data_IF_614840431261
#
_entry.id   IF_614840431261
#
_cell.length_a   1.000
_cell.length_b   1.000
_cell.length_c   1.000
_cell.angle_alpha   90.00
_cell.angle_beta   90.00
_cell.angle_gamma   90.00
#
_symmetry.space_group_name_H-M   'P 1'
#
loop_
_entity.id
_entity.type
_entity.pdbx_description
1 polymer ?
#
# COMPACT_ATOMS: atom_id res chain seq x y z
N UNK A 1 3.54 -7.91 -5.20
CA UNK A 1 2.13 -7.55 -5.51
C UNK A 1 1.23 -7.59 -4.21
N UNK A 2 0.39 -7.04 -4.30
CA UNK A 2 -1.07 -7.03 -3.77
C UNK A 2 -1.82 -7.69 -3.57
N UNK A 3 -2.16 -8.66 -2.54
CA UNK A 3 -3.35 -9.79 -2.53
C UNK A 3 -4.76 -8.94 -3.12
N UNK A 4 -6.06 -9.94 -3.17
CA UNK A 4 -6.84 -9.22 -3.57
C UNK A 4 -7.43 -8.65 -2.71
N UNK A 5 -7.81 -9.02 -1.17
CA UNK A 5 -8.22 -8.27 -0.48
C UNK A 5 -7.91 -6.91 0.03
N UNK A 6 -6.28 -7.04 0.04
CA UNK A 6 -5.62 -5.92 0.15
C UNK A 6 -6.41 -4.64 -1.49
N UNK A 7 -5.82 -5.13 -2.08
CA UNK A 7 -6.55 -4.34 -3.71
C UNK A 7 -8.33 -3.89 -3.39
N UNK A 8 -8.49 -4.80 -2.91
CA UNK A 8 -9.98 -4.14 -2.39
C UNK A 8 -10.37 -3.30 -1.64
N UNK A 9 -9.95 -3.34 -0.73
CA UNK A 9 -9.37 -2.43 0.86
C UNK A 9 -9.09 -1.05 0.16
N UNK A 10 -7.99 -0.86 -0.37
CA UNK A 10 -7.45 -0.10 -1.08
C UNK A 10 -8.12 1.09 -2.27
N UNK A 11 -9.20 0.21 -2.66
CA UNK A 11 -10.28 1.03 -3.75
C UNK A 11 -11.26 1.22 -2.70
N UNK A 12 -11.51 0.84 -1.86
CA UNK A 12 -12.29 1.41 -1.22
C UNK A 12 -11.81 2.38 -0.53
N UNK A 13 -10.77 2.75 0.40
CA UNK A 13 -10.34 3.61 0.85
C UNK A 13 -10.06 5.04 -0.10
N UNK A 14 -9.43 4.89 -1.49
CA UNK A 14 -9.69 5.76 -2.35
C UNK A 14 -10.92 6.44 -2.55
N UNK A 15 -12.43 5.33 -3.06
CA UNK A 15 -13.72 5.97 -3.30
C UNK A 15 -13.74 6.57 -2.24
N UNK A 16 -14.10 6.09 -1.10
CA UNK A 16 -14.38 6.42 0.60
C UNK A 16 -13.39 7.88 0.74
N UNK A 17 -12.66 8.19 -0.03
CA UNK A 17 -11.41 9.21 0.60
C UNK A 17 -11.11 9.00 1.99
N UNK A 18 -10.75 7.89 2.28
CA UNK A 18 -10.09 7.82 3.45
C UNK A 18 -8.63 7.92 3.57
N UNK A 19 -8.10 8.57 4.40
CA UNK A 19 -6.36 8.54 4.22
C UNK A 19 -5.86 7.45 5.37
N UNK A 20 -5.42 5.93 4.48
CA UNK A 20 -4.55 4.90 5.02
C UNK A 20 -3.33 5.38 5.23
N UNK A 21 -2.49 6.20 4.83
CA UNK A 21 -1.31 6.73 5.18
C UNK A 21 -1.64 7.51 6.75
N UNK A 22 -2.33 8.00 7.43
CA UNK A 22 -2.26 8.71 8.16
C UNK A 22 -3.04 7.38 9.66
N UNK A 23 -2.17 6.61 9.56
CA UNK A 23 -2.31 5.55 10.48
C UNK A 23 -0.71 5.22 10.99
N UNK A 24 -1.06 4.64 12.45
CA UNK A 24 0.53 4.38 13.07
C UNK A 24 1.16 2.79 12.76
N UNK A 25 0.01 2.63 11.88
CA UNK A 25 0.40 0.68 11.21
C UNK A 25 1.11 0.82 9.60
N UNK A 26 1.14 2.23 9.12
CA UNK A 26 1.24 2.43 7.62
C UNK A 26 2.85 3.87 8.15
N UNK A 27 3.23 3.60 9.21
CA UNK A 27 4.16 4.40 9.62
C UNK A 27 5.68 4.09 8.54
N UNK A 28 5.71 2.77 8.56
CA UNK A 28 6.94 2.24 8.08
C UNK A 28 6.46 1.36 6.51
N UNK A 29 5.46 1.92 5.83
CA UNK A 29 5.04 1.05 4.83
C UNK A 29 5.49 1.21 3.79
N UNK A 30 6.31 2.45 3.84
CA UNK A 30 7.60 2.48 2.37
C UNK A 30 8.44 1.66 2.65
N UNK A 31 9.02 1.86 3.45
CA UNK A 31 10.16 0.86 4.26
C UNK A 31 10.04 -0.54 4.11
N UNK A 32 9.15 -1.27 4.05
CA UNK A 32 8.93 -2.31 4.38
C UNK A 32 8.42 -3.11 2.73
N UNK A 33 7.13 -1.77 2.03
CA UNK A 33 7.62 -2.29 0.26
C UNK A 33 8.51 -2.26 -0.32
N UNK A 34 9.72 -1.47 0.02
CA UNK A 34 11.28 -1.38 -0.73
C UNK A 34 11.92 -2.94 -0.08
N UNK A 35 11.70 -3.03 0.71
CA UNK A 35 12.76 -3.89 1.93
C UNK A 35 12.22 -5.28 1.87
N UNK A 36 10.62 -5.09 2.42
CA UNK A 36 10.20 -6.46 2.99
C UNK A 36 9.21 -7.51 1.80
N UNK A 37 9.77 -7.23 0.64
CA UNK A 37 8.92 -8.04 -0.38
C UNK A 37 9.24 -9.50 -0.46
N UNK A 38 8.50 -10.42 -0.58
CA UNK A 38 8.59 -12.03 -0.70
C UNK A 38 8.88 -12.54 -2.22
N UNK A 39 9.70 -13.20 -2.12
CA UNK A 39 10.12 -13.83 -3.35
C UNK A 39 9.33 -14.92 -3.97
N UNK A 40 9.06 -15.18 -4.99
CA UNK A 40 7.78 -16.37 -4.95
C UNK A 40 9.19 -17.33 -5.19
N UNK A 41 8.38 -18.72 -4.73
CA UNK A 41 9.21 -20.27 -4.82
C UNK A 41 8.05 -21.18 -6.07
N UNK A 42 9.24 -21.67 -6.97
CA UNK A 42 8.16 -22.42 -7.90
C UNK A 42 7.75 -21.56 -9.14
N UNK A 43 6.48 -22.40 -9.45
CA UNK A 43 6.07 -21.26 -10.35
C UNK A 43 4.18 -21.47 -10.01
N UNK A 44 3.99 -20.66 -10.13
CA UNK A 44 2.24 -20.22 -9.71
C UNK A 44 1.44 -19.62 -10.71
N UNK A 45 0.74 -20.20 -11.25
CA UNK A 45 -0.40 -19.39 -12.14
C UNK A 45 -1.93 -19.06 -11.35
N UNK A 46 -1.89 -17.74 -11.40
CA UNK A 46 -3.41 -17.30 -10.93
C UNK A 46 -4.38 -17.16 -12.02
N UNK A 47 -5.28 -17.42 -12.07
CA UNK A 47 -6.71 -16.95 -12.94
C UNK A 47 -7.51 -17.28 -12.08
N UNK A 48 -8.26 -15.61 -12.52
CA UNK A 48 -9.24 -14.53 -11.81
C UNK A 48 -10.61 -14.45 -12.94
N UNK A 49 -11.82 -14.25 -12.35
CA UNK A 49 -13.15 -13.72 -13.67
C UNK A 49 -14.03 -13.64 -12.48
N UNK A 50 -14.78 -12.33 -13.20
CA UNK A 50 -15.49 -12.20 -12.54
C UNK A 50 -16.99 -12.72 -12.89
N UNK A 51 -17.50 -13.40 -12.40
CA UNK A 51 -18.82 -14.03 -12.91
C UNK A 51 -19.47 -13.16 -12.69
N UNK A 52 -19.63 -12.78 -11.88
CA UNK A 52 -21.10 -11.43 -11.48
C UNK A 52 -20.11 -10.09 -11.19
N UNK A 53 -21.04 -9.25 -11.47
CA UNK A 53 -20.35 -8.05 -10.60
C UNK A 53 -20.35 -7.91 -9.08
N UNK A 54 -20.86 -8.56 -8.51
CA UNK A 54 -21.01 -8.80 -7.25
C UNK A 54 -19.73 -10.51 -6.35
N UNK A 55 -19.29 -11.05 -7.26
CA UNK A 55 -18.83 -12.24 -7.19
C UNK A 55 -17.66 -12.76 -8.22
N UNK A 56 -16.53 -12.88 -7.65
CA UNK A 56 -15.22 -13.29 -8.74
C UNK A 56 -15.03 -15.05 -8.41
N UNK A 57 -14.29 -15.49 -9.15
CA UNK A 57 -14.27 -17.16 -9.00
C UNK A 57 -12.79 -16.48 -8.92
N UNK A 58 -11.47 -17.04 -8.52
CA UNK A 58 -9.99 -17.18 -8.92
C UNK A 58 -9.36 -18.85 -8.73
N UNK A 59 -8.60 -19.03 -9.55
CA UNK A 59 -8.18 -21.08 -9.70
C UNK A 59 -6.35 -19.89 -9.25
N UNK A 60 -5.72 -21.00 -8.16
CA UNK A 60 -4.48 -21.04 -8.38
C UNK A 60 -3.39 -22.17 -8.52
N UNK A 61 -2.79 -22.37 -9.52
CA UNK A 61 -2.31 -23.60 -10.00
C UNK A 61 -0.44 -23.41 -9.51
N UNK A 62 -0.41 -24.14 -8.66
CA UNK A 62 0.85 -23.80 -8.16
C UNK A 62 2.28 -25.37 -8.47
N UNK A 63 3.25 -25.31 -9.14
CA UNK A 63 4.00 -26.37 -9.05
C UNK A 63 4.59 -26.88 -7.63
N UNK A 64 4.02 -26.53 -6.63
CA UNK A 64 4.35 -27.24 -4.80
C UNK A 64 3.02 -27.12 -4.40
N UNK A 65 2.30 -27.90 -4.13
CA UNK A 65 1.16 -27.39 -3.14
C UNK A 65 0.09 -28.59 -3.87
N UNK A 66 -1.46 -28.65 -3.72
CA UNK A 66 -2.62 -29.30 -4.14
C UNK A 66 -3.10 -27.57 -5.54
N UNK A 67 -3.68 -27.95 -6.03
CA UNK A 67 -4.59 -26.82 -7.25
C UNK A 67 -5.46 -26.30 -6.41
N UNK A 68 -5.23 -24.74 -5.60
CA UNK A 68 -6.22 -24.41 -5.20
C UNK A 68 -7.02 -23.11 -5.65
N UNK A 69 -8.06 -24.04 -5.42
CA UNK A 69 -9.38 -22.71 -6.32
C UNK A 69 -9.88 -21.39 -4.85
N UNK A 70 -10.46 -20.36 -5.39
CA UNK A 70 -11.20 -19.73 -4.31
C UNK A 70 -12.57 -19.18 -4.65
N UNK A 71 -13.15 -18.96 -3.99
CA UNK A 71 -14.55 -18.19 -3.99
C UNK A 71 -14.82 -17.08 -3.78
N UNK A 72 -15.22 -15.72 -4.11
CA UNK A 72 -15.31 -14.78 -3.60
C UNK A 72 -16.29 -13.73 -4.33
N UNK A 73 -16.87 -13.70 -3.09
CA UNK A 73 -17.89 -12.28 -3.00
C UNK A 73 -17.84 -10.99 -2.64
N UNK A 74 -18.18 -10.26 -3.03
CA UNK A 74 -17.85 -9.00 -3.36
C UNK A 74 -19.12 -8.32 -3.34
N UNK A 75 -19.30 -7.41 -2.32
CA UNK A 75 -20.36 -6.57 -2.19
C UNK A 75 -19.82 -5.26 -1.33
N UNK A 76 -20.44 -3.89 -2.29
CA UNK A 76 -20.09 -2.59 -2.19
C UNK A 76 -21.19 -1.80 -2.19
N UNK A 77 -21.76 -0.81 -1.40
CA UNK A 77 -22.39 0.44 -1.68
C UNK A 77 -21.74 1.37 -2.57
N UNK A 78 -20.74 2.10 -2.32
CA UNK A 78 -19.76 2.50 -3.27
C UNK A 78 -19.71 1.73 -4.51
N UNK A 79 -19.93 2.79 -5.80
CA UNK A 79 -18.83 1.90 -7.25
C UNK A 79 -17.48 1.69 -7.35
N UNK A 80 -16.81 0.61 -6.76
CA UNK A 80 -16.00 1.11 -6.94
C UNK A 80 -15.44 0.97 -8.51
N UNK A 81 -14.43 2.05 -8.64
CA UNK A 81 -14.37 1.90 -10.32
C UNK A 81 -12.93 1.33 -10.32
N UNK A 82 -12.67 0.90 -9.05
CA UNK A 82 -11.36 -0.46 -9.74
C UNK A 82 -11.91 -1.35 -11.34
N UNK A 83 -10.83 -1.19 -12.61
CA UNK A 83 -10.92 -2.00 -13.43
C UNK A 83 -10.88 -3.49 -13.01
N UNK A 84 -11.17 -4.38 -13.14
CA UNK A 84 -11.27 -5.75 -13.10
C UNK A 84 -10.15 -6.77 -13.70
N UNK A 85 -10.18 -5.95 -15.41
CA UNK A 85 -9.19 -6.88 -16.33
C UNK A 85 -7.79 -6.12 -16.17
N UNK A 86 -6.73 -7.27 -16.65
CA UNK A 86 -5.63 -7.66 -15.96
C UNK A 86 -4.56 -6.19 -17.17
N UNK A 87 -5.16 -5.94 -18.30
CA UNK A 87 -5.09 -4.70 -19.26
C UNK A 87 -5.16 -3.23 -18.42
N UNK A 88 -6.02 -2.88 -17.98
CA UNK A 88 -6.98 -1.76 -17.68
C UNK A 88 -6.02 -1.39 -15.96
N UNK A 89 -5.61 -2.32 -15.04
CA UNK A 89 -5.24 -1.91 -13.65
C UNK A 89 -4.39 -1.27 -13.87
N UNK A 90 -3.17 0.01 -12.92
CA UNK A 90 -2.44 0.42 -13.06
C UNK A 90 -1.56 -0.08 -12.04
N UNK A 91 -0.33 -0.38 -12.79
CA UNK A 91 0.77 -0.52 -11.69
C UNK A 91 1.07 -0.32 -10.31
N UNK A 92 1.11 0.91 -10.50
CA UNK A 92 1.61 1.49 -9.37
C UNK A 92 -0.06 1.09 -7.86
N UNK A 93 -0.82 1.23 -8.38
CA UNK A 93 -1.91 0.85 -7.59
C UNK A 93 -1.92 -0.92 -7.01
N UNK A 94 -1.38 -1.62 -7.45
CA UNK A 94 -0.92 -3.37 -7.55
C UNK A 94 0.46 -3.54 -7.05
N UNK A 95 1.54 -2.83 -7.14
CA UNK A 95 2.56 -3.49 -6.85
C UNK A 95 2.71 -2.28 -5.39
N UNK A 96 3.15 -2.76 -4.39
CA UNK A 96 3.42 -2.41 -3.11
C UNK A 96 4.82 -1.56 -3.24
N UNK A 97 5.20 -0.04 -3.71
CA UNK A 97 6.49 0.25 -4.07
C UNK A 97 6.45 1.45 -3.60
N UNK A 98 7.21 2.50 -3.25
CA UNK A 98 7.50 3.89 -2.71
C UNK A 98 6.21 5.03 -2.80
N UNK A 99 5.75 4.92 -1.59
CA UNK A 99 4.33 6.07 -1.87
C UNK A 99 4.86 6.99 -0.92
N UNK A 100 4.33 8.17 -1.82
CA UNK A 100 5.11 9.81 -1.50
C UNK A 100 3.73 10.13 -0.49
N UNK A 101 3.57 10.44 0.70
CA UNK A 101 2.71 10.70 1.63
C UNK A 101 2.36 11.98 0.69
N UNK A 102 0.69 12.02 0.80
CA UNK A 102 0.25 12.93 0.12
C UNK A 102 0.14 14.15 1.79
N UNK A 103 -0.92 15.59 1.07
CA UNK A 103 -0.79 16.44 2.65
C UNK A 103 -2.09 16.04 3.16
N UNK A 104 -2.72 16.77 4.27
CA UNK A 104 -3.39 15.79 5.45
C UNK A 104 -4.51 16.45 4.74
N UNK A 105 -5.52 15.51 4.47
CA UNK A 105 -7.02 16.55 4.30
C UNK A 105 -7.76 16.67 5.12
N UNK A 106 -8.65 18.04 5.46
CA UNK A 106 -9.85 18.05 6.02
C UNK A 106 -10.69 17.07 6.34
N UNK A 107 -11.21 16.39 7.41
CA UNK A 107 -12.28 15.26 7.74
C UNK A 107 -13.13 15.87 7.12
N UNK A 108 -14.23 14.76 6.32
CA UNK A 108 -15.36 15.23 5.36
C UNK A 108 -16.52 16.62 6.32
N UNK A 109 -17.23 17.00 6.21
CA UNK A 109 -18.43 17.76 7.00
C UNK A 109 -19.63 16.64 7.19
N UNK A 110 -19.97 16.30 8.81
CA UNK A 110 -21.58 15.60 9.02
C UNK A 110 -22.38 15.89 7.65
N UNK A 111 -22.66 17.27 7.62
CA UNK A 111 -23.61 17.50 6.49
C UNK A 111 -23.35 16.97 5.05
N UNK A 112 -22.31 16.38 4.62
CA UNK A 112 -22.17 16.17 2.96
C UNK A 112 -22.61 14.66 3.12
N UNK A 113 -22.72 14.03 4.31
CA UNK A 113 -23.25 12.76 4.34
C UNK A 113 -24.56 12.38 4.16
N UNK A 114 -25.30 13.77 4.48
CA UNK A 114 -27.14 13.91 4.49
C UNK A 114 -27.46 13.11 2.79
N UNK A 115 -28.30 12.26 3.10
CA UNK A 115 -29.12 12.13 1.86
C UNK A 115 -30.30 12.07 1.91
N UNK A 116 -31.37 12.76 1.49
CA UNK A 116 -32.74 13.20 1.55
C UNK A 116 -33.20 12.29 0.49
N UNK A 117 -34.59 11.90 0.30
CA UNK A 117 -35.29 11.15 -0.73
C UNK A 117 -36.72 11.36 -0.30
N UNK A 118 -37.39 11.98 -0.74
CA UNK A 118 -38.75 12.46 -0.65
C UNK A 118 -39.61 13.00 0.86
N UNK A 119 -38.30 14.09 1.17
CA UNK A 119 -38.36 14.32 2.62
C UNK A 119 -38.20 13.70 3.54
N UNK A 120 -37.21 12.35 3.83
CA UNK A 120 -36.66 11.68 4.63
C UNK A 120 -35.50 11.38 4.19
N UNK A 121 -34.92 11.55 5.55
CA UNK A 121 -33.75 11.58 5.77
C UNK A 121 -33.70 9.86 5.74
N UNK A 122 -32.65 9.21 4.81
CA UNK A 122 -31.96 8.17 4.45
C UNK A 122 -30.90 7.96 4.02
N UNK A 123 -29.51 8.15 5.23
CA UNK A 123 -28.19 8.13 5.39
C UNK A 123 -28.23 6.85 4.51
N UNK A 124 -27.63 6.11 3.76
CA UNK A 124 -26.69 5.22 3.72
C UNK A 124 -25.22 5.30 4.22
N UNK A 125 -24.73 4.31 4.52
CA UNK A 125 -23.32 4.34 4.98
C UNK A 125 -22.63 4.07 3.97
N UNK A 126 -21.58 3.99 4.01
CA UNK A 126 -20.53 3.45 2.98
C UNK A 126 -19.79 1.74 3.76
N UNK A 127 -20.35 1.27 2.72
CA UNK A 127 -19.34 -0.23 3.24
C UNK A 127 -19.37 -1.14 1.87
N UNK A 128 -18.49 -2.05 2.70
CA UNK A 128 -17.91 -3.14 1.79
C UNK A 128 -17.78 -4.23 2.38
N UNK A 129 -18.58 -5.20 2.42
CA UNK A 129 -18.47 -6.57 2.62
C UNK A 129 -17.86 -7.88 1.30
N UNK A 130 -16.96 -8.40 1.84
CA UNK A 130 -16.00 -9.06 1.17
C UNK A 130 -15.47 -10.54 2.05
N UNK A 131 -15.72 -11.58 1.36
CA UNK A 131 -16.26 -12.83 2.00
C UNK A 131 -15.11 -13.95 0.69
N UNK A 132 -14.32 -14.87 0.78
CA UNK A 132 -13.78 -15.64 0.15
C UNK A 132 -13.48 -17.02 1.14
N UNK A 133 -13.78 -17.99 0.06
CA UNK A 133 -13.93 -19.10 0.45
C UNK A 133 -12.78 -20.03 -0.40
N UNK A 134 -11.60 -20.57 0.08
CA UNK A 134 -10.46 -21.49 -0.51
C UNK A 134 -11.17 -22.90 -0.57
N UNK A 135 -11.17 -23.23 -1.54
CA UNK A 135 -11.45 -24.63 -1.98
C UNK A 135 -10.21 -25.53 -2.41
N UNK A 136 -9.44 -26.84 -1.91
CA UNK A 136 -10.06 -27.67 -1.21
C UNK A 136 -9.89 -27.82 0.37
N UNK A 137 -9.23 -26.42 0.84
CA UNK A 137 -8.86 -26.51 2.24
C UNK A 137 -9.63 -26.22 3.27
N UNK A 138 -11.15 -25.38 2.71
CA UNK A 138 -12.25 -24.79 3.05
C UNK A 138 -12.39 -24.15 4.38
N UNK A 139 -11.05 -23.27 4.07
CA UNK A 139 -10.34 -21.76 4.57
C UNK A 139 -11.58 -21.01 4.48
N UNK A 140 -12.50 -20.08 5.17
CA UNK A 140 -13.09 -19.37 4.92
C UNK A 140 -12.15 -18.02 5.82
N UNK A 141 -11.87 -16.62 4.78
CA UNK A 141 -12.03 -15.20 4.70
C UNK A 141 -12.68 -14.28 4.91
N UNK A 142 -13.53 -13.50 5.20
CA UNK A 142 -14.21 -12.58 5.51
C UNK A 142 -13.64 -11.18 6.03
N UNK A 143 -14.36 -9.80 5.16
CA UNK A 143 -13.81 -8.63 5.40
C UNK A 143 -15.11 -7.87 5.79
N UNK A 144 -15.39 -7.16 6.63
CA UNK A 144 -16.74 -6.17 6.70
C UNK A 144 -16.22 -4.99 7.12
N UNK A 145 -15.68 -3.83 6.07
CA UNK A 145 -15.58 -2.10 6.23
C UNK A 145 -16.76 -1.44 6.54
N UNK A 146 -17.18 -0.91 7.21
CA UNK A 146 -18.21 -0.13 7.35
C UNK A 146 -17.46 1.62 8.16
N UNK A 147 -17.89 2.55 6.39
CA UNK A 147 -17.39 3.93 7.16
C UNK A 147 -18.84 4.20 8.23
N UNK A 148 -18.18 5.00 9.64
CA UNK A 148 -19.56 5.43 10.27
C UNK A 148 -20.10 6.17 10.75
N UNK A 149 -19.06 7.22 10.60
CA UNK A 149 -18.80 8.71 10.35
C UNK A 149 -17.60 9.55 9.54
N UNK A 150 -17.71 10.16 9.08
CA UNK A 150 -16.43 11.10 8.30
C UNK A 150 -15.31 10.72 8.87
N UNK A 151 -14.47 10.46 10.10
CA UNK A 151 -14.21 10.60 10.78
C UNK A 151 -13.98 8.99 11.15
N UNK A 152 -14.77 8.02 11.13
CA UNK A 152 -15.16 7.13 11.85
C UNK A 152 -14.82 5.82 10.89
N UNK A 153 -14.01 4.83 11.07
CA UNK A 153 -14.15 3.19 9.94
C UNK A 153 -14.40 2.44 11.43
N UNK A 154 -14.51 1.58 10.66
CA UNK A 154 -15.05 0.07 11.54
C UNK A 154 -14.83 -0.96 10.57
N UNK A 155 -13.63 -1.51 10.91
CA UNK A 155 -13.09 -2.85 10.21
C UNK A 155 -13.00 -4.05 10.91
N UNK A 156 -13.65 -5.52 10.65
CA UNK A 156 -13.74 -6.69 10.66
C UNK A 156 -13.42 -7.27 9.69
N UNK A 157 -11.99 -8.24 10.33
CA UNK A 157 -11.47 -9.01 9.56
C UNK A 157 -11.73 -10.70 10.23
N UNK A 158 -12.21 -11.73 9.95
CA UNK A 158 -13.14 -13.24 10.23
C UNK A 158 -11.84 -14.03 9.01
N UNK A 159 -11.16 -14.65 9.98
CA UNK A 159 -10.70 -15.53 9.48
C UNK A 159 -11.02 -17.26 9.91
N UNK A 160 -11.57 -18.30 9.42
CA UNK A 160 -12.49 -19.24 9.95
C UNK A 160 -11.54 -20.56 9.16
N UNK A 161 -11.02 -21.29 9.51
CA UNK A 161 -9.70 -22.59 9.59
C UNK A 161 -9.72 -23.35 10.55
N UNK A 162 -9.68 -24.72 10.24
CA UNK A 162 -10.12 -26.03 10.82
C UNK A 162 -8.37 -26.19 11.82
N UNK A 163 -7.42 -25.34 11.11
CA UNK A 163 -5.84 -25.32 11.78
C UNK A 163 -5.93 -24.16 13.04
N UNK A 164 -6.98 -23.73 12.89
CA UNK A 164 -6.90 -22.70 14.14
C UNK A 164 -7.21 -23.21 15.41
N UNK A 165 -6.58 -23.21 16.49
CA UNK A 165 -7.21 -24.18 17.95
C UNK A 165 -9.28 -23.49 18.32
N UNK A 166 -9.74 -22.56 17.64
CA UNK A 166 -10.79 -22.75 17.80
C UNK A 166 -11.95 -22.51 16.76
N UNK A 167 -11.58 -22.71 15.65
CA UNK A 167 -11.91 -22.98 14.33
C UNK A 167 -11.81 -21.76 13.67
N UNK A 168 -11.51 -20.55 14.12
CA UNK A 168 -11.61 -19.45 13.66
C UNK A 168 -11.19 -17.94 14.13
N UNK A 169 -11.32 -17.23 13.65
CA UNK A 169 -10.83 -15.71 14.58
C UNK A 169 -11.03 -14.67 13.95
N UNK A 170 -11.61 -13.83 15.04
CA UNK A 170 -12.21 -12.35 15.16
C UNK A 170 -11.60 -10.86 14.76
N UNK A 171 -11.14 -10.06 14.30
CA UNK A 171 -10.36 -9.02 14.28
C UNK A 171 -11.19 -7.88 13.99
N UNK A 172 -12.02 -7.78 15.55
CA UNK A 172 -12.29 -5.89 15.14
C UNK A 172 -11.47 -4.70 15.08
N UNK A 173 -11.18 -3.78 14.56
CA UNK A 173 -10.59 -3.03 14.69
C UNK A 173 -11.55 -1.54 14.21
N UNK A 174 -11.52 -0.40 15.26
CA UNK A 174 -12.16 1.17 15.26
C UNK A 174 -10.85 1.79 14.91
N UNK A 175 -10.92 2.71 13.91
CA UNK A 175 -10.18 3.82 12.99
C UNK A 175 -10.56 5.15 13.36
N UNK A 176 -10.17 6.16 13.67
CA UNK A 176 -10.62 7.49 13.96
C UNK A 176 -9.53 8.12 13.03
N UNK A 177 -9.21 9.19 12.34
CA UNK A 177 -8.80 9.96 11.59
C UNK A 177 -9.72 10.83 11.48
N UNK A 178 -8.59 12.19 12.37
CA UNK A 178 -9.25 13.71 12.19
C UNK A 178 -8.12 14.28 11.41
N UNK A 179 -7.43 13.65 10.62
CA UNK A 179 -6.32 14.34 9.85
C UNK A 179 -4.78 15.11 10.78
N UNK A 180 -5.42 15.78 11.94
CA UNK A 180 -4.32 16.35 12.45
C UNK A 180 -3.48 14.99 13.35
N UNK A 181 -4.20 14.32 13.86
CA UNK A 181 -3.88 12.86 15.01
C UNK A 181 -4.94 11.80 13.77
N UNK A 182 -4.78 10.29 14.28
CA UNK A 182 -5.10 9.18 14.69
C UNK A 182 -5.73 8.44 15.62
N UNK A 183 -6.37 7.81 15.75
CA UNK A 183 -6.28 7.08 17.20
C UNK A 183 -6.85 5.56 16.13
N UNK A 184 -6.09 4.37 16.51
CA UNK A 184 -7.03 3.33 16.17
C UNK A 184 -6.95 2.18 17.87
N UNK A 185 -8.41 1.51 17.57
CA UNK A 185 -8.69 0.42 18.46
C UNK A 185 -8.58 -0.54 17.85
N UNK A 186 -7.88 -2.00 18.61
CA UNK A 186 -8.40 -3.10 17.89
C UNK A 186 -8.68 -3.80 19.14
N UNK A 187 -9.43 -5.09 18.35
CA UNK A 187 -9.63 -6.10 19.57
C UNK A 187 -9.58 -7.78 18.67
N UNK A 188 -8.62 -8.78 19.39
CA UNK A 188 -8.84 -10.21 18.61
C UNK A 188 -8.96 -10.83 19.61
N UNK A 189 -10.13 -12.37 19.12
CA UNK A 189 -10.64 -13.33 19.57
C UNK A 189 -10.03 -13.89 19.90
N UNK A 190 -8.94 -14.33 19.49
CA UNK A 190 -7.72 -15.75 19.51
C UNK A 190 -7.07 -15.55 20.95
N UNK A 191 -6.28 -14.42 21.05
CA UNK A 191 -5.81 -14.33 22.50
C UNK A 191 -6.33 -13.33 23.32
N UNK A 192 -7.41 -13.03 23.10
CA UNK A 192 -8.39 -11.41 23.26
C UNK A 192 -7.55 -10.19 23.59
N UNK A 193 -6.96 -10.13 22.58
CA UNK A 193 -5.66 -8.97 22.43
C UNK A 193 -6.59 -7.68 22.52
N UNK A 194 -5.96 -6.91 23.22
CA UNK A 194 -6.85 -5.28 23.02
C UNK A 194 -5.32 -4.85 22.92
N UNK A 195 -5.69 -3.67 21.80
CA UNK A 195 -4.56 -2.88 21.45
C UNK A 195 -5.40 -1.62 21.13
N UNK A 196 -4.36 -0.38 20.92
CA UNK A 196 -4.57 0.90 21.23
C UNK A 196 -3.44 1.74 20.76
N UNK A 197 -3.33 2.38 19.43
CA UNK A 197 -2.85 3.65 18.65
C UNK A 197 -2.95 4.47 18.23
N UNK A 198 -1.80 5.23 18.68
CA UNK A 198 -2.18 7.13 18.15
C UNK A 198 -1.07 7.19 17.24
N UNK A 199 -1.04 8.18 16.67
CA UNK A 199 -0.39 8.59 14.98
C UNK A 199 -0.97 10.38 15.52
N UNK A 200 0.15 11.24 15.81
CA UNK A 200 0.36 12.69 15.76
C UNK A 200 1.23 13.13 15.02
N UNK A 201 0.56 14.19 13.77
CA UNK A 201 1.05 15.17 12.80
C UNK A 201 1.59 16.59 13.07
N UNK A 202 2.79 16.77 13.18
CA UNK A 202 3.33 18.17 13.83
C UNK A 202 3.05 18.71 12.32
N UNK A 203 2.85 20.00 12.20
CA UNK A 203 2.39 21.29 11.43
C UNK A 203 0.87 21.64 11.29
N UNK A 204 0.60 22.46 9.93
CA UNK A 204 -0.61 22.91 10.42
C UNK A 204 -1.81 21.92 10.39
N UNK A 205 -3.12 22.39 11.25
CA UNK A 205 -3.78 21.27 11.50
C UNK A 205 -4.86 21.70 10.19
N UNK A 206 -5.37 20.56 9.39
CA UNK A 206 -5.97 20.96 8.42
C UNK A 206 -7.85 20.97 8.56
N UNK A 207 -7.92 21.18 10.25
CA UNK A 207 -9.08 21.81 10.38
C UNK A 207 -9.37 23.25 10.20
N UNK A 208 -8.51 23.88 10.70
CA UNK A 208 -8.43 25.33 10.76
C UNK A 208 -7.63 25.64 9.97
N UNK A 209 -7.89 26.01 8.75
CA UNK A 209 -6.74 26.75 7.38
C UNK A 209 -7.16 28.01 8.05
N UNK A 210 -5.59 28.46 8.83
CA UNK A 210 -4.88 29.62 9.21
C UNK A 210 -5.44 30.75 7.89
N UNK A 211 -6.22 31.64 7.89
CA UNK A 211 -6.38 33.08 7.12
C UNK A 211 -4.91 33.50 6.63
N UNK A 212 -4.32 33.59 7.36
CA UNK A 212 -2.74 34.02 6.98
C UNK A 212 -2.29 33.41 5.75
N UNK A 213 -2.57 32.01 5.74
CA UNK A 213 -2.28 30.92 4.61
C UNK A 213 -2.81 31.22 3.20
N UNK A 214 -4.26 31.63 3.25
CA UNK A 214 -5.01 31.83 2.35
C UNK A 214 -4.59 32.96 1.21
N UNK A 215 -3.71 34.18 1.70
CA UNK A 215 -3.62 35.27 1.52
C UNK A 215 -2.44 35.55 1.18
N UNK A 216 -1.24 35.11 1.39
CA UNK A 216 0.22 35.07 1.39
C UNK A 216 0.87 34.01 0.49
N UNK A 217 1.25 34.49 -1.15
CA UNK A 217 2.49 33.98 -1.36
C UNK A 217 3.46 33.05 -0.98
N UNK A 218 3.34 33.64 -0.10
CA UNK A 218 5.00 33.57 0.74
C UNK A 218 5.15 33.40 2.50
N UNK A 219 3.84 32.71 3.01
CA UNK A 219 4.02 32.21 4.19
C UNK A 219 4.61 30.90 4.13
N UNK A 220 6.10 30.51 4.94
CA UNK A 220 6.68 29.72 4.44
C UNK A 220 6.37 28.13 4.55
N UNK A 221 7.30 28.23 3.37
CA UNK A 221 6.28 26.39 2.56
C UNK A 221 6.84 25.24 3.58
N UNK A 222 5.68 24.90 4.21
CA UNK A 222 6.54 23.18 5.53
C UNK A 222 6.90 22.71 4.31
N UNK A 223 7.87 22.13 4.28
CA UNK A 223 8.50 21.26 2.67
C UNK A 223 8.65 20.25 3.40
N UNK A 224 8.20 19.69 4.76
CA UNK A 224 7.86 18.52 5.32
C UNK A 224 7.33 18.65 6.59
N UNK A 225 6.69 17.15 6.87
CA UNK A 225 5.27 16.74 8.00
C UNK A 225 6.43 15.72 8.75
N UNK A 226 6.28 16.37 10.50
CA UNK A 226 6.74 15.21 11.24
C UNK A 226 5.44 14.70 11.85
N UNK A 227 5.87 13.64 12.01
CA UNK A 227 4.81 12.57 13.27
C UNK A 227 5.33 11.36 13.99
N UNK A 228 4.50 11.47 14.96
CA UNK A 228 5.40 10.80 16.31
C UNK A 228 4.08 10.17 16.53
N UNK A 229 4.17 8.87 17.23
CA UNK A 229 3.08 7.80 17.40
C UNK A 229 3.42 6.83 18.68
N UNK A 230 2.42 6.02 18.74
CA UNK A 230 2.94 4.98 19.72
C UNK A 230 1.31 3.81 19.57
N UNK A 231 2.02 2.90 19.95
CA UNK A 231 1.21 1.50 19.90
C UNK A 231 1.15 1.23 21.59
N UNK A 232 -0.09 0.32 21.69
CA UNK A 232 0.14 -0.23 23.17
C UNK A 232 -0.86 -1.43 23.00
N UNK A 233 -0.18 -2.66 22.92
CA UNK A 233 -0.99 -4.69 23.25
C UNK A 233 -0.90 -5.09 24.29
N UNK A 234 -1.97 -5.81 24.48
CA UNK A 234 -1.96 -6.20 25.83
C UNK A 234 -2.94 -7.53 25.95
N UNK A 235 -2.38 -8.87 25.72
CA UNK A 235 -3.17 -10.13 24.99
C UNK A 235 -4.01 -10.35 26.89
N UNK A 236 -5.37 -10.45 27.02
CA UNK A 236 -6.14 -10.54 28.15
C UNK A 236 -5.48 -11.92 28.81
N UNK A 237 -5.13 -13.14 27.70
CA UNK A 237 -5.68 -14.36 27.91
C UNK A 237 -3.85 -15.31 27.99
N UNK A 238 -2.82 -14.28 27.73
CA UNK A 238 -1.50 -14.45 27.43
C UNK A 238 -0.84 -13.60 28.64
N UNK A 239 -1.39 -12.51 29.52
CA UNK A 239 -1.12 -11.85 30.08
C UNK A 239 0.04 -10.71 29.78
N UNK A 240 0.51 -11.04 27.96
CA UNK A 240 1.63 -10.32 27.64
C UNK A 240 1.43 -9.21 27.20
N UNK A 241 2.12 -8.15 27.53
CA UNK A 241 2.37 -6.55 27.09
C UNK A 241 3.13 -6.64 25.64
N UNK A 242 2.66 -5.52 24.78
CA UNK A 242 3.88 -5.12 23.62
C UNK A 242 3.38 -3.35 23.25
N UNK A 243 4.56 -2.74 23.34
CA UNK A 243 4.23 -1.19 22.74
C UNK A 243 5.28 -1.02 21.95
N UNK A 244 5.20 0.02 21.30
CA UNK A 244 6.39 0.44 20.68
C UNK A 244 6.23 1.88 20.13
N UNK A 245 7.11 3.19 20.08
CA UNK A 245 6.80 4.51 19.68
C UNK A 245 7.59 4.28 18.12
N UNK A 246 6.93 5.55 17.51
CA UNK A 246 7.47 5.49 16.31
C UNK A 246 7.49 7.19 16.37
N UNK A 247 8.82 7.57 14.94
CA UNK A 247 8.92 8.78 14.42
C UNK A 247 8.60 8.93 13.25
N UNK A 248 8.02 9.91 12.04
CA UNK A 248 8.25 10.01 10.63
C UNK A 248 8.90 10.79 9.92
N UNK A 249 9.57 11.92 9.67
CA UNK A 249 9.61 12.69 8.19
C UNK A 249 9.13 12.56 7.56
N UNK A 250 8.61 12.93 6.84
CA UNK A 250 8.17 13.01 5.02
C UNK A 250 8.30 14.09 4.61
N UNK A 251 8.73 14.53 3.62
CA UNK A 251 8.67 15.45 2.73
C UNK A 251 7.29 15.57 1.66
N UNK A 252 6.78 16.57 2.30
CA UNK A 252 5.63 17.17 1.18
C UNK A 252 5.55 17.23 -0.29
N UNK A 253 4.74 16.56 -1.18
CA UNK A 253 4.45 17.04 -2.46
C UNK A 253 4.73 18.35 -2.55
N UNK A 254 4.89 19.26 -2.46
CA UNK A 254 5.24 20.68 -2.78
C UNK A 254 6.91 21.34 -2.26
N UNK A 255 7.25 20.17 -2.24
CA UNK A 255 8.84 20.15 -2.02
C UNK A 255 9.35 20.33 -3.51
N UNK A 256 10.16 21.28 -3.76
CA UNK A 256 10.96 21.30 -4.70
C UNK A 256 12.11 20.14 -5.43
N UNK A 257 12.71 19.70 -4.06
CA UNK A 257 13.60 18.09 -3.83
C UNK A 257 13.48 16.99 -4.39
N UNK A 258 13.73 16.11 -4.28
CA UNK A 258 13.58 14.85 -4.25
C UNK A 258 12.78 14.33 -3.12
N UNK A 259 11.63 13.90 -3.03
CA UNK A 259 10.81 13.33 -2.08
C UNK A 259 11.39 11.81 -1.08
N UNK A 260 11.85 12.14 0.53
CA UNK A 260 11.86 11.37 1.03
C UNK A 260 11.32 10.97 2.88
N UNK A 261 11.58 9.79 3.16
CA UNK A 261 10.76 9.44 4.18
C UNK A 261 11.57 9.01 5.10
N UNK A 262 11.85 9.43 6.40
CA UNK A 262 12.86 9.15 7.11
C UNK A 262 11.60 8.17 8.30
N UNK A 263 11.83 6.34 8.92
CA UNK A 263 11.26 6.74 10.11
C UNK A 263 12.18 6.19 10.92
N UNK A 264 12.00 6.48 12.32
CA UNK A 264 12.55 5.27 13.78
C UNK A 264 11.43 5.15 14.20
N UNK A 265 11.77 3.83 15.04
CA UNK A 265 10.90 2.90 15.50
C UNK A 265 11.57 2.55 16.74
N UNK A 266 10.84 2.43 18.13
CA UNK A 266 11.38 2.10 19.39
C UNK A 266 10.59 1.19 19.59
N UNK A 267 11.27 -0.30 20.22
CA UNK A 267 10.70 -1.34 20.95
C UNK A 267 11.10 -0.83 22.10
N UNK A 268 11.18 -0.30 23.49
CA UNK A 268 11.65 0.00 24.54
C UNK A 268 11.67 -1.63 25.28
N UNK A 269 10.67 -2.33 25.21
CA UNK A 269 10.65 -3.27 26.06
C UNK A 269 11.26 -4.83 25.41
N UNK A 270 11.78 -4.76 24.39
CA UNK A 270 12.71 -5.40 23.47
C UNK A 270 14.35 -5.00 23.25
N UNK A 271 14.28 -3.42 23.57
CA UNK A 271 15.44 -3.24 23.17
C UNK A 271 15.65 -2.99 22.16
N UNK A 272 14.90 -2.99 20.66
CA UNK A 272 14.78 -3.02 19.09
C UNK A 272 14.69 -1.36 18.62
N UNK A 273 16.09 -0.86 18.25
CA UNK A 273 15.68 0.41 17.46
C UNK A 273 16.24 -0.06 16.02
N UNK A 274 15.09 0.68 15.22
CA UNK A 274 14.93 0.66 13.84
C UNK A 274 14.85 1.85 13.35
N UNK A 275 16.08 2.23 12.46
CA UNK A 275 15.76 3.36 11.47
C UNK A 275 15.65 2.82 10.08
N UNK A 276 14.59 3.42 8.92
CA UNK A 276 15.10 3.86 7.78
C UNK A 276 15.01 5.10 7.10
N UNK A 277 15.39 4.86 6.09
CA UNK A 277 15.55 6.17 5.25
C UNK A 277 15.06 6.12 3.63
N UNK A 278 14.53 6.11 3.05
CA UNK A 278 13.93 6.19 2.01
C UNK A 278 13.43 7.81 1.01
N UNK A 279 14.20 7.29 -0.29
CA UNK A 279 14.32 8.37 -1.25
C UNK A 279 14.04 7.87 -2.40
N UNK A 280 13.24 9.20 -3.06
CA UNK A 280 12.83 8.54 -4.11
C UNK A 280 13.63 9.59 -5.40
N UNK A 281 14.63 9.08 -5.74
CA UNK A 281 16.64 9.42 -6.51
C UNK A 281 15.78 10.17 -7.47
N UNK A 282 14.36 9.15 -8.04
CA UNK A 282 13.96 10.32 -9.54
C UNK A 282 12.61 9.88 -9.76
N UNK A 283 12.14 9.75 -11.37
CA UNK A 283 11.19 9.57 -11.33
C UNK A 283 10.47 8.00 -11.09
N UNK A 284 11.96 7.25 -11.49
CA UNK A 284 11.50 5.73 -11.61
C UNK A 284 12.60 4.76 -10.76
N UNK A 285 12.93 5.95 -9.79
CA UNK A 285 14.12 5.18 -8.95
C UNK A 285 13.68 5.63 -7.27
N UNK A 286 13.37 4.30 -6.82
CA UNK A 286 13.24 4.60 -5.20
C UNK A 286 14.63 3.91 -4.80
N UNK A 287 15.67 4.40 -3.80
CA UNK A 287 16.09 3.88 -2.62
C UNK A 287 15.46 3.61 -1.62
N UNK A 288 16.00 2.49 -0.68
CA UNK A 288 15.58 2.49 1.02
C UNK A 288 16.99 2.11 1.74
N UNK A 289 17.26 2.28 2.87
CA UNK A 289 18.13 1.95 3.54
C UNK A 289 17.32 1.59 4.91
N UNK A 290 17.68 0.53 5.80
CA UNK A 290 16.97 0.50 6.57
C UNK A 290 18.26 -0.89 7.57
N UNK A 291 18.60 0.50 9.10
CA UNK A 291 19.21 -0.02 9.99
C UNK A 291 18.55 -0.49 11.25
N UNK A 292 18.51 -1.89 11.80
CA UNK A 292 18.25 -2.26 12.69
C UNK A 292 19.23 -2.45 13.85
N UNK A 293 18.96 -2.44 15.09
CA UNK A 293 19.81 -2.25 17.10
C UNK A 293 19.15 -2.63 17.62
N UNK A 294 19.82 -4.02 18.21
CA UNK A 294 19.03 -4.16 19.75
C UNK A 294 19.77 -3.89 20.71
N UNK A 295 19.53 -2.95 21.60
CA UNK A 295 19.93 -2.85 22.65
C UNK A 295 20.39 -3.77 23.79
N UNK A 296 19.95 -4.74 24.08
CA UNK A 296 20.22 -5.67 24.77
C UNK A 296 21.21 -6.87 24.29
N UNK A 297 21.23 -6.97 23.28
CA UNK A 297 22.27 -8.09 22.21
C UNK A 297 23.45 -7.58 21.71
N UNK A 298 23.17 -5.95 21.45
CA UNK A 298 24.17 -5.20 20.47
C UNK A 298 24.43 -5.66 19.51
N UNK A 299 23.33 -6.73 18.81
CA UNK A 299 23.24 -6.74 16.94
C UNK A 299 23.11 -5.45 16.78
N UNK A 300 23.64 -5.61 15.41
CA UNK A 300 22.92 -4.70 14.06
C UNK A 300 22.81 -5.32 12.96
N UNK A 301 21.62 -5.21 12.13
CA UNK A 301 21.37 -5.18 10.57
C UNK A 301 21.43 -4.23 10.11
N UNK A 302 22.12 -4.10 8.97
CA UNK A 302 21.80 -3.30 7.82
C UNK A 302 21.47 -3.68 6.15
N UNK A 303 20.31 -3.21 6.18
CA UNK A 303 19.64 -3.79 4.75
C UNK A 303 19.47 -2.48 3.89
N UNK A 304 19.88 -2.88 2.41
CA UNK A 304 19.43 -1.49 1.29
C UNK A 304 18.68 -2.46 0.01
N UNK A 305 17.64 -1.15 -0.23
CA UNK A 305 16.77 -1.80 -1.03
C UNK A 305 16.90 -0.55 -2.37
N UNK A 306 16.34 -1.02 -3.38
CA UNK A 306 16.35 -0.79 -4.92
C UNK A 306 15.14 -1.02 -5.38
N UNK A 307 14.22 0.43 -5.98
CA UNK A 307 13.20 0.04 -6.65
C UNK A 307 13.59 0.96 -8.06
N UNK A 308 13.28 0.12 -9.19
CA UNK A 308 13.53 0.61 -10.58
C UNK A 308 12.06 0.43 -11.66
N UNK A 309 11.21 1.56 -11.62
CA UNK A 309 9.82 1.38 -12.80
C UNK A 309 10.76 1.56 -14.02
N UNK A 310 10.21 0.48 -14.85
CA UNK A 310 10.29 0.23 -16.52
C UNK A 310 8.92 1.10 -17.18
N UNK A 311 9.33 2.59 -17.16
CA UNK A 311 8.51 2.96 -18.31
C UNK A 311 8.49 2.12 -19.98
N UNK A 312 7.19 1.79 -20.33
CA UNK A 312 7.15 1.78 -21.87
C UNK A 312 8.17 2.81 -22.84
N UNK A 313 9.17 2.49 -23.45
CA UNK A 313 10.12 3.08 -24.63
C UNK A 313 8.79 3.16 -25.57
N UNK A 314 8.61 4.82 -26.05
CA UNK A 314 7.72 4.43 -27.33
C UNK A 314 8.38 4.08 -28.42
N UNK A 315 7.44 3.49 -29.43
CA UNK A 315 7.87 2.47 -30.73
C UNK A 315 8.85 3.29 -31.21
N UNK A 316 9.68 2.50 -31.62
CA UNK A 316 10.63 3.24 -32.56
C UNK A 316 10.11 4.29 -34.00
N UNK A 317 9.07 3.46 -34.18
CA UNK A 317 7.68 4.59 -35.42
C UNK A 317 7.51 5.55 -35.25
N UNK A 318 6.85 5.59 -34.01
CA UNK A 318 6.90 7.14 -33.11
C UNK A 318 7.87 7.62 -32.89
N UNK A 319 8.80 7.66 -32.24
CA UNK A 319 10.34 8.35 -32.10
C UNK A 319 10.67 8.73 -33.29
N UNK A 320 10.74 8.27 -34.59
CA UNK A 320 10.74 8.43 -36.31
C UNK A 320 10.04 9.13 -36.82
N UNK A 321 8.33 8.82 -36.45
CA UNK A 321 7.95 10.06 -36.95
C UNK A 321 7.82 11.34 -35.81
N UNK A 322 8.40 11.42 -35.14
CA UNK A 322 8.30 12.58 -34.07
C UNK A 322 10.00 13.49 -34.58
N UNK A 323 10.32 12.17 -35.08
CA UNK A 323 12.19 13.19 -35.59
C UNK A 323 12.26 13.96 -37.21
N UNK A 324 10.72 12.76 -37.78
CA UNK A 324 10.60 13.87 -39.27
C UNK A 324 9.49 14.72 -39.07
N UNK A 325 8.75 15.44 -37.90
CA UNK A 325 8.30 16.19 -37.49
C UNK A 325 8.90 18.04 -37.90
N UNK A 326 8.68 18.98 -38.84
CA UNK A 326 9.12 19.80 -39.07
C UNK A 326 9.49 20.67 -37.65
N UNK A 327 10.51 21.21 -37.20
CA UNK A 327 10.76 22.23 -36.64
C UNK A 327 9.61 23.44 -35.83
N UNK A 328 8.74 23.77 -36.97
CA UNK A 328 8.07 24.86 -36.98
C UNK A 328 6.63 24.25 -36.13
N UNK A 329 6.26 22.83 -36.59
CA UNK A 329 5.20 22.71 -35.80
C UNK A 329 5.96 21.90 -34.54
N UNK A 330 6.98 21.90 -33.93
CA UNK A 330 7.45 21.56 -32.53
C UNK A 330 6.99 23.18 -32.08
N UNK A 331 7.21 24.00 -32.51
CA UNK A 331 7.63 25.11 -31.94
C UNK A 331 5.98 25.41 -31.32
N UNK A 332 4.64 25.29 -32.36
CA UNK A 332 3.30 25.14 -32.06
C UNK A 332 2.63 24.33 -31.22
N UNK A 333 3.24 23.06 -31.04
CA UNK A 333 3.08 21.96 -30.18
C UNK A 333 3.85 22.25 -28.65
N UNK A 334 4.96 22.73 -28.37
CA UNK A 334 5.57 22.96 -27.40
C UNK A 334 4.55 23.89 -26.63
N UNK A 335 3.71 25.32 -27.05
CA UNK A 335 3.06 25.96 -26.99
C UNK A 335 1.50 25.10 -25.89
N UNK A 336 1.44 24.45 -27.13
CA UNK A 336 -0.03 23.16 -26.23
C UNK A 336 0.51 22.12 -25.13
N UNK A 337 1.99 21.82 -25.28
CA UNK A 337 2.58 20.70 -24.11
C UNK A 337 2.59 21.65 -22.68
N UNK A 338 2.86 22.89 -22.66
CA UNK A 338 3.19 23.48 -21.35
C UNK A 338 1.45 23.31 -20.75
N UNK A 339 0.48 23.69 -21.19
CA UNK A 339 -0.76 23.19 -20.71
C UNK A 339 -1.24 21.69 -20.41
N UNK A 340 -0.86 20.89 -21.24
CA UNK A 340 -1.29 19.65 -21.11
C UNK A 340 0.25 18.66 -20.91
N UNK A 341 1.15 19.31 -19.91
CA UNK A 341 2.46 18.54 -19.32
C UNK A 341 2.03 18.00 -17.90
N UNK A 342 0.86 19.16 -17.10
CA UNK A 342 0.23 18.62 -16.23
C UNK A 342 -0.54 17.02 -16.22
N UNK A 343 -1.25 17.00 -17.33
CA UNK A 343 -2.14 15.97 -17.65
C UNK A 343 -1.26 14.82 -17.92
N UNK A 344 0.04 15.50 -18.34
CA UNK A 344 0.88 14.35 -19.42
C UNK A 344 1.92 13.91 -18.17
N UNK A 345 2.30 14.59 -16.93
CA UNK A 345 2.95 13.87 -16.27
C UNK A 345 1.98 12.69 -15.06
N UNK A 346 0.15 13.19 -14.78
CA UNK A 346 -0.74 12.05 -14.63
C UNK A 346 -0.52 10.75 -15.82
N UNK A 347 -0.32 11.27 -17.04
CA UNK A 347 -0.60 9.93 -18.00
C UNK A 347 0.68 9.02 -18.06
N UNK A 348 1.65 10.10 -17.74
CA UNK A 348 3.25 9.22 -17.95
C UNK A 348 3.78 8.44 -16.65
N UNK A 349 2.52 8.18 -15.63
CA UNK A 349 2.43 7.02 -14.51
C UNK A 349 1.76 5.73 -15.44
N UNK A 350 1.22 6.33 -16.28
CA UNK A 350 0.31 5.21 -16.64
C UNK A 350 0.94 4.15 -17.83
N UNK A 351 2.06 4.93 -18.49
CA UNK A 351 2.90 3.95 -19.01
C UNK A 351 3.88 3.47 -18.60
N UNK A 352 3.70 3.00 -17.67
CA UNK A 352 4.87 1.95 -16.86
C UNK A 352 4.56 0.07 -17.41
N UNK A 353 5.94 -0.52 -17.71
CA UNK A 353 5.73 -1.91 -17.94
C UNK A 353 6.14 -2.68 -17.24
N UNK A 354 6.73 -2.37 -16.10
CA UNK A 354 7.43 -2.95 -14.61
C UNK A 354 8.22 -2.45 -13.89
N UNK A 355 8.32 -2.99 -12.63
CA UNK A 355 9.17 -3.03 -11.71
C UNK A 355 9.84 -4.02 -11.08
N UNK A 356 11.73 -3.70 -11.40
CA UNK A 356 12.56 -4.37 -10.88
C UNK A 356 12.78 -3.61 -9.30
N UNK A 357 12.78 -4.71 -8.09
CA UNK A 357 13.72 -3.90 -6.91
C UNK A 357 14.57 -5.18 -6.47
N UNK A 358 15.32 -4.77 -6.11
CA UNK A 358 16.42 -5.37 -5.82
C UNK A 358 16.74 -5.36 -3.99
N UNK A 359 16.96 -6.21 -3.10
CA UNK A 359 17.34 -5.72 -1.47
C UNK A 359 18.96 -6.72 -1.09
N UNK A 360 19.74 -5.90 -0.61
CA UNK A 360 20.78 -6.66 -0.27
C UNK A 360 20.71 -6.46 1.40
N UNK A 361 20.97 -7.59 2.22
CA UNK A 361 21.47 -7.34 3.38
C UNK A 361 23.13 -7.50 4.27
N UNK A 362 23.39 -7.20 4.94
CA UNK A 362 24.65 -7.06 5.45
C UNK A 362 25.52 -8.99 5.51
N UNK A 363 24.63 -9.38 5.71
CA UNK A 363 24.61 -11.22 5.51
C UNK A 363 25.23 -11.46 4.00
N UNK A 364 25.00 -10.55 3.17
CA UNK A 364 25.39 -10.53 1.59
C UNK A 364 24.26 -11.87 1.06
N UNK A 365 22.90 -11.72 1.69
CA UNK A 365 21.79 -12.22 1.29
C UNK A 365 21.22 -11.12 0.18
N UNK A 366 20.94 -11.84 -0.98
CA UNK A 366 20.52 -10.62 -2.14
C UNK A 366 18.83 -11.02 -2.50
N UNK A 367 17.76 -10.59 -2.66
CA UNK A 367 16.91 -10.15 -3.51
C UNK A 367 16.39 -9.75 -4.61
N UNK A 368 16.06 -10.44 -5.74
CA UNK A 368 15.74 -9.99 -6.42
C UNK A 368 13.65 -9.96 -7.17
N UNK A 369 13.51 -9.16 -7.74
CA UNK A 369 11.66 -9.48 -7.86
C UNK A 369 11.81 -8.26 -9.46
N UNK A 370 11.40 -9.02 -10.36
CA UNK A 370 10.74 -8.28 -11.33
C UNK A 370 9.12 -8.46 -11.45
N UNK A 371 8.15 -7.65 -11.07
CA UNK A 371 7.17 -7.55 -11.63
C UNK A 371 6.55 -6.84 -12.50
N UNK A 372 5.64 -7.34 -13.62
CA UNK A 372 5.37 -6.37 -14.86
C UNK A 372 4.33 -6.99 -15.71
N UNK A 373 3.82 -6.41 -16.92
CA UNK A 373 2.95 -6.61 -17.38
C UNK A 373 3.37 -7.06 -18.75
N UNK A 374 2.68 -7.93 -19.71
CA UNK A 374 2.75 -8.43 -20.67
C UNK A 374 1.17 -9.11 -21.20
N UNK A 375 1.07 -7.71 -22.07
CA UNK A 375 -0.40 -7.83 -22.92
C UNK A 375 -1.68 -7.38 -21.54
N UNK A 376 -2.52 -9.15 -21.40
CA UNK A 376 -3.22 -9.24 -20.33
C UNK A 376 -2.93 -9.77 -19.26
N UNK A 377 -1.76 -10.15 -19.64
CA UNK A 377 -0.57 -10.92 -17.96
C UNK A 377 0.16 -10.00 -17.36
N UNK A 378 -0.06 -10.65 -15.73
CA UNK A 378 0.65 -9.79 -15.19
C UNK A 378 1.60 -10.88 -14.64
N UNK A 379 2.68 -10.57 -14.25
CA UNK A 379 4.18 -11.01 -14.08
C UNK A 379 4.66 -10.60 -12.77
N UNK A 380 5.38 -11.93 -11.98
CA UNK A 380 6.41 -11.56 -10.55
C UNK A 380 6.92 -12.74 -10.92
N UNK A 381 8.72 -12.38 -11.42
CA UNK A 381 9.29 -13.23 -11.19
C UNK A 381 10.14 -13.01 -10.40
N UNK A 382 11.20 -14.11 -9.80
CA UNK A 382 11.47 -13.46 -8.57
C UNK A 382 12.95 -14.64 -7.71
N UNK A 383 13.85 -14.40 -7.67
CA UNK A 383 15.13 -14.84 -7.03
C UNK A 383 15.74 -14.80 -5.39
N UNK A 384 15.97 -15.43 -4.96
CA UNK A 384 16.77 -15.26 -3.86
C UNK A 384 18.22 -15.85 -3.68
N UNK A 385 19.04 -15.21 -3.33
CA UNK A 385 20.98 -15.67 -2.85
C UNK A 385 21.29 -15.36 -2.26
N UNK A 386 21.81 -16.67 -1.35
CA UNK A 386 22.80 -16.67 -0.41
C UNK A 386 24.06 -16.45 -0.52
N UNK A 387 25.26 -14.98 -0.82
CA UNK A 387 26.66 -15.45 -1.46
C UNK A 387 27.28 -15.85 0.05
N UNK A 388 27.36 -16.28 0.65
CA UNK A 388 28.28 -17.12 2.10
C UNK A 388 27.91 -18.17 1.62
N UNK A 389 26.88 -18.72 1.03
CA UNK A 389 26.58 -20.19 1.20
C UNK A 389 26.82 -20.25 -0.30
N UNK A 390 28.45 -20.62 -0.92
CA UNK A 390 28.95 -20.70 -2.52
C UNK A 390 28.10 -22.35 -2.78
N UNK A 391 27.96 -23.44 -1.91
CA UNK A 391 27.11 -24.51 -2.55
C UNK A 391 26.27 -24.59 -3.12
N UNK A 392 25.04 -23.35 -2.55
CA UNK A 392 23.43 -23.02 -2.70
C UNK A 392 23.39 -21.82 -2.31
N UNK A 393 24.30 -21.53 -3.68
CA UNK A 393 23.85 -19.91 -4.10
C UNK A 393 22.55 -19.25 -4.29
N UNK A 394 21.60 -20.11 -5.03
CA UNK A 394 20.33 -20.01 -5.15
C UNK A 394 19.39 -20.71 -3.91
N UNK A 395 18.71 -19.82 -3.31
CA UNK A 395 17.76 -20.16 -2.20
C UNK A 395 16.66 -20.55 -2.69
N UNK A 396 15.87 -19.57 -3.62
CA UNK A 396 14.52 -19.44 -4.20
C UNK A 396 14.66 -18.63 -5.13
N UNK A 397 13.68 -19.67 -6.53
CA UNK A 397 13.48 -18.99 -7.64
C UNK A 397 12.03 -19.61 -7.95
N UNK A 398 11.34 -18.55 -8.18
CA UNK A 398 9.88 -18.72 -8.77
C UNK A 398 9.25 -17.59 -9.93
N UNK A 399 8.18 -17.69 -10.46
CA UNK A 399 7.68 -17.46 -11.52
C UNK A 399 6.24 -17.52 -11.32
N UNK A 400 5.46 -16.39 -11.15
CA UNK A 400 4.41 -16.12 -10.50
C UNK A 400 3.57 -15.91 -12.24
N UNK A 401 2.66 -15.79 -12.36
CA UNK A 401 1.81 -14.89 -13.78
C UNK A 401 0.39 -15.26 -13.43
N UNK A 402 -0.26 -14.02 -13.53
CA UNK A 402 -1.20 -13.34 -13.12
C UNK A 402 -2.37 -13.46 -14.15
N UNK A 403 -3.59 -13.55 -14.26
CA UNK A 403 -4.40 -13.45 -15.42
C UNK A 403 -5.92 -12.71 -14.78
N UNK A 404 -6.49 -12.09 -15.10
CA UNK A 404 -8.25 -11.80 -14.38
C UNK A 404 -8.72 -10.71 -15.97
N UNK A 405 -9.64 -11.59 -16.22
CA UNK A 405 -10.94 -11.48 -16.78
C UNK A 405 -12.04 -10.45 -16.44
#
# INVERSE_FOLDING_TARGET
MLGFMDHVQNAFYAASHWNHDNSYSHLTATAQALLDFQTPRGLRLHLSSLSSPNFATSYSIGSVGVVDGSLSYLYSSLPLRAPSRSDEIDLHNLIRGYRHVEELRKPDEPWWWERWHGGKRIDRRDTVLYGRLFLPTSTLEALYLRRVSPTRQLKISCVSDSSLRNGGTILGLVQNDYGKYSSEYLYSTDSALLGVRGLYNFGPDPRYPSAEEAGTQSAERVNGRFSAGAELYYGILNKSGGMSTGLRFTTLPQHAGFPYTMTLTVNPLMGSLSSTYAVKAGRNVALCSRFDFNFYSYESELQLGCELWQRRKESAEVEWARRLVRKEWQQQQQQRIETAAAAAAAAADEDVTGVLKARVDQNWKIGVLWEGRVKELVFTLGASFDLKRREQIFRAVGVEVQYSS
#
